data_IF_467420862766
#
_entry.id   IF_467420862766
#
_cell.length_a   1.000
_cell.length_b   1.000
_cell.length_c   1.000
_cell.angle_alpha   90.00
_cell.angle_beta   90.00
_cell.angle_gamma   90.00
#
_symmetry.space_group_name_H-M   'P 1'
#
loop_
_entity.id
_entity.type
_entity.pdbx_description
1 polymer ?
#
# COMPACT_ATOMS: atom_id res chain seq x y z
N UNK A 1 2.89 -3.60 14.20
CA UNK A 1 3.67 -3.84 13.42
C UNK A 1 4.57 -2.63 12.79
N UNK A 2 3.96 -1.46 12.38
CA UNK A 2 4.33 -0.41 12.32
C UNK A 2 4.09 0.65 13.72
N UNK A 3 4.96 1.48 14.18
CA UNK A 3 4.72 2.74 14.73
C UNK A 3 5.23 4.24 14.46
N UNK A 4 4.77 5.20 14.43
CA UNK A 4 5.06 6.38 13.93
C UNK A 4 4.37 7.51 15.11
N UNK A 5 5.61 7.48 15.99
CA UNK A 5 5.68 8.51 17.05
C UNK A 5 5.73 9.95 17.42
N UNK A 6 4.89 10.82 17.36
CA UNK A 6 5.07 11.97 16.89
C UNK A 6 5.93 12.87 15.87
N UNK A 7 5.70 11.87 14.84
CA UNK A 7 5.93 12.24 13.50
C UNK A 7 5.65 13.45 12.75
N UNK A 8 7.01 14.68 12.81
CA UNK A 8 6.69 15.91 11.94
C UNK A 8 7.61 15.51 10.88
N UNK A 9 7.03 16.28 9.54
CA UNK A 9 7.93 16.74 8.19
C UNK A 9 7.61 17.81 7.70
N UNK A 10 8.37 18.13 6.88
CA UNK A 10 8.10 19.77 6.37
C UNK A 10 9.08 19.84 5.09
N UNK A 11 8.37 20.47 3.96
CA UNK A 11 8.71 20.59 2.70
C UNK A 11 9.14 22.05 2.34
N UNK A 12 10.01 22.82 2.81
CA UNK A 12 10.51 23.91 3.12
C UNK A 12 9.04 24.62 3.88
N UNK A 13 8.39 25.34 3.02
CA UNK A 13 7.73 26.19 4.18
C UNK A 13 6.11 25.14 4.48
N UNK A 14 5.63 24.05 4.05
CA UNK A 14 5.12 23.27 3.51
C UNK A 14 4.79 22.24 4.69
N UNK A 15 4.38 22.02 5.74
CA UNK A 15 4.06 20.88 6.44
C UNK A 15 3.02 19.77 5.98
N UNK A 16 4.11 18.59 5.56
CA UNK A 16 3.40 17.53 5.33
C UNK A 16 2.80 16.79 6.24
N UNK A 17 3.58 16.42 7.72
CA UNK A 17 2.78 16.10 8.55
C UNK A 17 3.24 16.37 9.90
N UNK A 18 2.35 16.76 10.32
CA UNK A 18 2.55 17.48 11.77
C UNK A 18 2.02 16.41 13.14
N UNK A 19 2.70 16.54 13.47
CA UNK A 19 2.64 15.20 14.96
C UNK A 19 2.12 14.15 14.75
N UNK A 20 1.92 13.74 13.71
CA UNK A 20 1.59 12.03 13.79
C UNK A 20 1.74 11.31 14.78
N UNK A 21 0.83 10.64 15.33
CA UNK A 21 0.85 9.18 16.21
C UNK A 21 0.11 8.33 15.78
N UNK A 22 0.74 7.40 14.85
CA UNK A 22 -0.46 5.98 14.44
C UNK A 22 0.63 4.81 14.54
N UNK A 23 -0.42 3.81 14.89
CA UNK A 23 -0.43 2.53 15.59
C UNK A 23 -1.30 1.86 14.24
N UNK A 24 0.28 0.68 13.62
CA UNK A 24 -0.72 -0.06 12.32
C UNK A 24 -0.36 -1.41 12.87
N UNK A 25 -1.60 -2.09 13.39
CA UNK A 25 -1.97 -3.65 13.79
C UNK A 25 -0.80 -4.72 12.92
N UNK A 26 -0.52 -5.80 13.79
CA UNK A 26 0.21 -7.11 12.74
C UNK A 26 -1.11 -7.73 12.33
N UNK A 27 -0.68 -8.45 11.07
CA UNK A 27 -1.71 -9.20 10.54
C UNK A 27 -2.86 -8.45 10.18
N UNK A 28 -2.99 -7.22 10.35
CA UNK A 28 -4.60 -6.10 9.55
C UNK A 28 -4.21 -5.65 8.56
N UNK A 29 -5.24 -5.00 7.68
CA UNK A 29 -4.98 -4.37 6.80
C UNK A 29 -5.62 -2.53 7.14
N UNK A 30 -4.67 -1.55 7.17
CA UNK A 30 -5.01 -0.59 7.50
C UNK A 30 -4.90 0.49 6.30
N UNK A 31 -6.25 1.12 5.89
CA UNK A 31 -6.09 2.03 5.16
C UNK A 31 -6.17 3.62 5.22
N UNK A 32 -5.06 4.58 5.03
CA UNK A 32 -5.05 5.47 5.09
C UNK A 32 -5.59 6.54 3.63
N UNK A 33 -6.60 7.33 4.26
CA UNK A 33 -7.69 8.29 3.24
C UNK A 33 -7.62 9.68 4.14
N UNK A 34 -8.08 10.25 2.76
CA UNK A 34 -7.87 11.97 3.21
C UNK A 34 -7.72 12.83 1.82
N UNK A 35 -7.78 13.77 1.61
CA UNK A 35 -8.09 14.72 0.39
C UNK A 35 -6.27 14.61 -0.21
N UNK A 36 -6.28 15.07 -0.73
CA UNK A 36 -5.11 15.21 -1.55
C UNK A 36 -4.15 16.08 -0.43
N UNK A 37 -2.64 16.04 -0.65
CA UNK A 37 -1.78 16.66 0.17
C UNK A 37 -2.29 16.42 1.75
N UNK A 38 -3.09 15.45 2.47
CA UNK A 38 -3.34 15.00 3.14
C UNK A 38 -1.96 14.57 4.45
N UNK A 39 -0.76 14.09 3.62
CA UNK A 39 0.67 13.43 3.79
C UNK A 39 0.31 12.15 3.89
N UNK A 40 -0.30 11.39 3.20
CA UNK A 40 -0.47 10.06 2.98
C UNK A 40 0.12 8.85 2.45
N UNK A 41 0.97 9.74 1.56
CA UNK A 41 1.64 8.89 0.61
C UNK A 41 3.37 9.63 1.15
N UNK A 42 3.71 10.42 2.05
CA UNK A 42 4.39 10.76 2.82
C UNK A 42 4.61 9.97 3.98
N UNK A 43 3.52 9.33 4.82
CA UNK A 43 3.57 8.16 5.33
C UNK A 43 3.95 6.79 4.93
N UNK A 44 3.33 7.18 3.92
CA UNK A 44 4.04 5.34 3.40
C UNK A 44 5.16 5.41 3.24
N UNK A 45 5.48 6.50 2.62
CA UNK A 45 7.33 6.65 2.11
C UNK A 45 8.09 6.14 3.29
N UNK A 46 7.89 7.10 4.81
CA UNK A 46 8.18 6.79 6.10
C UNK A 46 8.30 5.54 6.40
N UNK A 47 7.35 4.57 6.56
CA UNK A 47 7.33 3.42 6.43
C UNK A 47 8.22 2.41 5.88
N UNK A 48 8.87 2.88 4.53
CA UNK A 48 9.56 2.24 4.00
C UNK A 48 11.48 2.87 4.23
N UNK A 49 11.32 3.97 4.65
CA UNK A 49 12.36 4.66 4.85
C UNK A 49 12.60 5.81 3.67
N UNK A 50 11.76 5.50 2.62
CA UNK A 50 12.68 6.15 1.61
C UNK A 50 12.23 8.09 1.80
N UNK A 51 11.17 8.65 3.06
CA UNK A 51 11.13 9.78 3.96
C UNK A 51 11.88 9.77 5.38
N UNK A 52 12.17 10.58 5.72
CA UNK A 52 12.70 10.77 7.15
C UNK A 52 11.86 11.55 7.55
N UNK A 53 11.53 11.37 9.12
CA UNK A 53 10.54 12.83 9.56
C UNK A 53 11.85 13.43 10.55
N UNK A 54 11.37 15.12 10.55
CA UNK A 54 12.47 15.85 11.05
C UNK A 54 12.21 15.87 12.75
N UNK A 55 10.96 15.38 13.31
CA UNK A 55 10.76 15.06 14.74
C UNK A 55 10.22 13.93 14.54
N UNK A 56 10.38 13.40 15.88
CA UNK A 56 9.80 11.99 16.31
C UNK A 56 10.33 10.59 15.88
N UNK A 57 9.71 9.80 15.42
CA UNK A 57 10.21 8.39 15.10
C UNK A 57 9.38 7.09 14.44
N UNK A 58 9.86 6.41 13.51
CA UNK A 58 9.50 5.28 13.39
C UNK A 58 9.94 3.92 13.36
N UNK A 59 8.91 2.93 13.58
CA UNK A 59 9.67 1.70 14.06
C UNK A 59 8.87 0.37 13.48
N UNK A 60 9.50 -0.54 13.16
CA UNK A 60 9.21 -1.93 12.57
C UNK A 60 9.50 -2.68 12.74
N UNK A 61 8.43 -3.45 13.46
CA UNK A 61 8.56 -4.69 14.35
C UNK A 61 9.40 -4.40 15.84
N UNK A 62 8.96 -3.29 16.23
CA UNK A 62 9.70 -2.92 17.66
C UNK A 62 10.55 -2.21 17.57
N UNK A 63 11.35 -2.18 16.23
CA UNK A 63 12.96 -2.13 16.01
C UNK A 63 12.69 -0.50 15.40
N UNK A 64 13.71 0.92 15.52
CA UNK A 64 13.59 1.82 15.04
C UNK A 64 14.00 1.98 13.68
N UNK A 65 13.90 2.33 12.62
CA UNK A 65 14.31 2.31 10.86
C UNK A 65 15.28 3.21 11.31
N UNK A 66 16.64 2.43 10.99
CA UNK A 66 17.73 3.73 10.98
C UNK A 66 18.20 3.44 9.64
N UNK A 67 18.90 4.60 8.99
CA UNK A 67 19.66 4.43 7.97
C UNK A 67 20.53 3.35 7.88
N UNK A 68 21.23 2.75 8.35
CA UNK A 68 21.61 1.64 8.77
C UNK A 68 21.23 0.36 8.48
N UNK A 69 19.84 0.25 9.04
CA UNK A 69 19.42 -1.00 8.85
C UNK A 69 18.47 -0.87 8.11
N UNK A 70 18.33 -0.41 7.26
CA UNK A 70 17.23 0.57 6.02
C UNK A 70 17.12 -1.14 4.99
N UNK A 71 18.28 -1.60 4.53
CA UNK A 71 18.15 -2.60 3.42
C UNK A 71 17.58 -3.76 3.87
N UNK A 72 17.86 -4.20 5.13
CA UNK A 72 17.48 -5.70 5.89
C UNK A 72 15.78 -5.29 6.22
N UNK A 73 15.77 -3.96 6.38
CA UNK A 73 14.17 -4.04 6.37
C UNK A 73 13.51 -3.85 5.60
N UNK A 74 13.85 -2.80 3.99
CA UNK A 74 13.52 -3.08 3.33
C UNK A 74 12.98 -4.34 2.52
N UNK A 75 13.59 -5.58 2.90
CA UNK A 75 13.39 -6.84 2.29
C UNK A 75 12.32 -7.63 3.19
N UNK A 76 12.14 -6.69 4.21
CA UNK A 76 10.96 -7.32 4.75
C UNK A 76 9.00 -6.40 5.03
N UNK A 77 9.74 -5.59 3.44
CA UNK A 77 8.40 -4.84 3.52
C UNK A 77 8.44 -4.99 2.10
N UNK A 78 7.50 -5.28 1.39
CA UNK A 78 6.60 -5.17 -0.12
C UNK A 78 6.05 -3.47 -0.32
N UNK A 79 6.70 -3.10 -1.36
CA UNK A 79 5.96 -2.01 -1.79
C UNK A 79 5.60 -2.23 -3.53
N UNK A 80 4.36 -1.29 -3.32
CA UNK A 80 4.16 -1.45 -4.85
C UNK A 80 3.23 -0.05 -4.89
N UNK A 81 4.15 0.91 -5.40
CA UNK A 81 3.96 2.26 -5.95
C UNK A 81 2.67 2.19 -6.80
N UNK A 82 1.94 3.38 -7.19
CA UNK A 82 1.28 3.94 -8.43
C UNK A 82 1.51 3.06 -9.39
N UNK A 83 0.44 2.92 -10.12
CA UNK A 83 0.83 2.47 -11.53
C UNK A 83 1.66 1.11 -11.36
N UNK A 84 1.84 0.75 -10.33
CA UNK A 84 2.96 -0.43 -10.41
C UNK A 84 4.54 -0.26 -10.23
N UNK A 85 4.66 0.47 -10.72
CA UNK A 85 5.95 1.08 -10.86
C UNK A 85 7.06 0.45 -11.68
N UNK A 86 6.58 -0.63 -12.71
CA UNK A 86 7.50 -1.49 -13.18
C UNK A 86 8.86 -0.99 -13.82
N UNK A 87 10.49 -1.68 -13.94
CA UNK A 87 10.64 -1.07 -15.36
C UNK A 87 10.31 -1.11 -16.35
N UNK A 88 10.70 0.32 -17.01
CA UNK A 88 9.62 -0.20 -18.03
C UNK A 88 10.69 -1.16 -19.56
N UNK A 89 12.07 -1.35 -19.25
CA UNK A 89 12.96 -2.13 -20.06
C UNK A 89 13.39 -3.46 -19.52
N UNK A 90 12.42 -3.86 -18.91
CA UNK A 90 12.65 -5.14 -17.93
C UNK A 90 11.10 -5.89 -18.36
N UNK A 91 11.32 -6.83 -18.56
CA UNK A 91 9.89 -7.98 -18.79
C UNK A 91 9.09 -7.92 -17.65
N UNK A 92 8.14 -8.37 -17.50
CA UNK A 92 7.17 -8.53 -16.21
C UNK A 92 8.16 -9.91 -15.55
N UNK A 93 8.58 -10.74 -16.42
CA UNK A 93 9.42 -11.39 -15.30
C UNK A 93 10.51 -11.42 -14.50
N UNK A 94 10.97 -10.42 -14.93
CA UNK A 94 12.80 -9.68 -14.70
C UNK A 94 12.24 -8.83 -13.84
N UNK A 95 11.14 -8.07 -14.06
CA UNK A 95 10.46 -6.95 -12.82
C UNK A 95 10.96 -7.90 -10.88
N UNK A 96 10.11 -8.71 -11.81
CA UNK A 96 9.30 -9.76 -10.36
C UNK A 96 10.67 -10.48 -9.43
N UNK A 97 11.23 -10.94 -9.93
CA UNK A 97 12.61 -11.79 -9.81
C UNK A 97 14.11 -11.43 -9.63
N UNK A 98 14.18 -10.03 -9.81
CA UNK A 98 15.27 -9.00 -10.15
C UNK A 98 15.81 -9.04 -8.30
N UNK A 99 15.00 -9.37 -7.61
CA UNK A 99 15.61 -8.86 -6.10
C UNK A 99 15.80 -10.31 -5.63
N UNK A 100 15.34 -11.13 -5.88
CA UNK A 100 15.50 -12.42 -5.54
C UNK A 100 16.69 -12.96 -5.99
N UNK A 101 16.77 -12.32 -7.19
CA UNK A 101 18.16 -13.02 -8.37
C UNK A 101 19.47 -11.94 -7.37
N UNK A 102 18.84 -11.07 -7.16
CA UNK A 102 20.58 -9.63 -6.33
C UNK A 102 20.60 -10.55 -5.15
N UNK A 103 20.10 -11.25 -4.45
CA UNK A 103 19.83 -11.57 -2.94
C UNK A 103 20.96 -13.19 -3.35
N UNK A 104 21.32 -13.38 -4.62
CA UNK A 104 21.20 -14.83 -4.45
C UNK A 104 20.82 -16.38 -4.57
N UNK A 105 19.18 -16.05 -4.81
CA UNK A 105 18.15 -17.18 -4.16
C UNK A 105 18.59 -17.96 -5.29
N UNK A 106 18.33 -19.36 -5.56
CA UNK A 106 18.79 -20.63 -6.38
C UNK A 106 17.47 -20.36 -7.34
N UNK A 107 17.67 -20.65 -8.58
CA UNK A 107 17.03 -20.60 -9.65
C UNK A 107 15.16 -21.38 -9.82
N UNK A 108 15.43 -22.48 -8.89
CA UNK A 108 14.55 -23.92 -8.52
C UNK A 108 13.54 -23.16 -7.64
N UNK A 109 13.86 -22.20 -6.45
CA UNK A 109 13.66 -21.31 -5.94
C UNK A 109 12.58 -20.51 -6.00
N UNK A 110 13.20 -19.58 -7.00
CA UNK A 110 13.14 -18.53 -8.03
C UNK A 110 11.62 -18.77 -8.64
N UNK A 111 11.75 -19.75 -9.33
CA UNK A 111 10.42 -20.37 -10.56
C UNK A 111 9.49 -20.99 -9.22
N UNK A 112 9.74 -21.88 -9.06
CA UNK A 112 8.89 -22.16 -7.63
C UNK A 112 7.69 -21.37 -7.41
N UNK A 113 8.44 -19.99 -6.30
CA UNK A 113 7.71 -18.81 -5.77
C UNK A 113 7.04 -18.12 -7.04
N UNK A 114 7.72 -18.06 -7.93
CA UNK A 114 7.07 -16.90 -9.18
C UNK A 114 5.84 -17.97 -9.86
N UNK A 115 5.71 -18.81 -9.81
CA UNK A 115 4.90 -19.46 -10.82
C UNK A 115 3.71 -20.07 -9.16
N UNK A 116 4.31 -19.89 -7.92
CA UNK A 116 2.75 -20.14 -7.11
C UNK A 116 2.39 -18.78 -6.92
N UNK A 117 2.94 -17.55 -7.13
CA UNK A 117 2.47 -15.98 -7.06
C UNK A 117 1.78 -15.56 -8.43
N UNK A 118 1.96 -16.26 -9.43
CA UNK A 118 1.01 -16.28 -10.20
C UNK A 118 -0.15 -16.74 -10.27
N UNK A 119 -0.25 -18.11 -10.03
CA UNK A 119 -1.28 -18.73 -9.33
C UNK A 119 -2.31 -17.57 -8.16
N UNK A 120 -1.42 -17.36 -7.25
CA UNK A 120 -2.34 -16.71 -6.09
C UNK A 120 -2.74 -15.23 -6.66
N UNK A 121 -2.18 -14.66 -7.52
CA UNK A 121 -2.09 -13.01 -7.99
C UNK A 121 -3.43 -13.34 -9.71
N UNK A 122 -3.45 -14.57 -9.81
CA UNK A 122 -4.57 -14.90 -11.08
C UNK A 122 -3.82 -13.79 -12.17
N UNK A 123 -2.21 -14.39 -12.47
CA UNK A 123 -1.36 -14.11 -13.91
C UNK A 123 -1.07 -14.91 -14.24
N UNK A 124 -1.99 -15.24 -15.75
CA UNK A 124 -1.35 -16.02 -16.61
C UNK A 124 -0.34 -16.28 -17.00
N UNK A 125 1.08 -17.03 -17.00
CA UNK A 125 2.23 -17.07 -17.45
C UNK A 125 2.47 -16.94 -18.18
N UNK A 126 1.99 -16.61 -19.40
CA UNK A 126 2.67 -16.43 -20.64
C UNK A 126 2.75 -14.72 -21.04
N UNK A 127 1.91 -14.28 -19.81
CA UNK A 127 2.29 -12.58 -19.26
C UNK A 127 3.61 -12.35 -19.37
N UNK A 128 4.47 -12.90 -18.69
CA UNK A 128 5.79 -12.54 -17.87
C UNK A 128 6.61 -12.33 -18.95
N UNK A 129 6.53 -13.14 -20.26
CA UNK A 129 7.66 -12.22 -21.06
C UNK A 129 7.11 -10.87 -22.06
N UNK A 130 6.39 -10.49 -21.57
CA UNK A 130 5.52 -9.22 -21.71
C UNK A 130 6.27 -8.04 -21.07
N UNK A 131 6.86 -7.06 -21.75
CA UNK A 131 6.72 -5.72 -21.01
C UNK A 131 5.99 -4.89 -20.76
N UNK A 132 6.28 -3.91 -19.77
CA UNK A 132 5.14 -3.34 -18.91
C UNK A 132 4.14 -2.15 -20.37
N UNK A 133 4.48 -2.14 -21.25
CA UNK A 133 3.98 -1.12 -22.28
C UNK A 133 3.28 -2.41 -22.53
N UNK A 134 3.28 -3.50 -22.85
CA UNK A 134 2.19 -4.38 -23.47
C UNK A 134 1.28 -5.25 -22.82
N UNK A 135 1.24 -4.49 -21.56
CA UNK A 135 0.56 -5.09 -20.23
C UNK A 135 -1.03 -3.98 -20.00
N UNK A 136 -1.96 -4.50 -19.73
CA UNK A 136 -3.25 -3.71 -19.34
C UNK A 136 -3.17 -3.39 -17.76
N UNK A 137 -3.52 -2.03 -17.69
CA UNK A 137 -3.26 -1.66 -16.13
C UNK A 137 -3.84 -2.64 -15.19
N UNK A 138 -4.67 -3.56 -15.27
CA UNK A 138 -4.39 -4.37 -13.59
C UNK A 138 -3.30 -5.34 -14.20
N UNK A 139 -2.89 -6.01 -15.17
CA UNK A 139 -2.10 -7.05 -15.63
C UNK A 139 -0.37 -6.09 -14.95
N UNK A 140 -0.34 -4.91 -14.95
CA UNK A 140 0.62 -4.02 -14.67
C UNK A 140 0.38 -3.97 -12.63
N UNK A 141 -0.72 -3.66 -12.65
CA UNK A 141 -1.19 -4.27 -10.99
C UNK A 141 -0.55 -5.17 -10.49
N UNK A 142 -0.75 -6.28 -10.68
CA UNK A 142 -1.20 -7.69 -10.45
C UNK A 142 0.79 -7.93 -11.03
N UNK A 143 1.79 -7.71 -11.69
CA UNK A 143 2.93 -7.99 -12.25
C UNK A 143 3.45 -7.40 -10.88
N UNK A 144 3.11 -5.97 -10.75
CA UNK A 144 3.84 -5.02 -9.24
C UNK A 144 3.63 -6.05 -8.04
N UNK A 145 1.99 -6.48 -8.14
CA UNK A 145 2.12 -7.47 -6.34
C UNK A 145 2.94 -8.25 -6.47
N UNK A 146 3.03 -9.07 -7.44
CA UNK A 146 3.90 -10.30 -7.47
C UNK A 146 5.26 -10.04 -7.37
N UNK A 147 5.89 -9.11 -7.55
CA UNK A 147 6.82 -8.43 -6.94
C UNK A 147 7.25 -7.76 -5.93
N UNK A 148 6.40 -7.47 -5.02
CA UNK A 148 6.33 -7.33 -4.14
C UNK A 148 6.22 -8.04 -2.44
N UNK A 149 5.85 -9.33 -3.22
CA UNK A 149 5.32 -10.50 -2.53
C UNK A 149 6.60 -11.86 -2.46
N UNK A 150 7.68 -11.25 -4.04
CA UNK A 150 8.35 -12.35 -4.30
C UNK A 150 9.50 -12.77 -3.12
N UNK A 151 9.88 -11.79 -1.83
CA UNK A 151 10.55 -12.22 -0.98
C UNK A 151 9.77 -12.67 0.32
N UNK A 152 8.44 -12.93 0.32
CA UNK A 152 7.11 -13.38 1.01
C UNK A 152 7.55 -12.39 2.70
N UNK A 153 7.42 -10.89 2.37
CA UNK A 153 7.79 -10.11 3.40
C UNK A 153 6.24 -10.46 4.35
N UNK A 154 6.65 -9.63 5.40
CA UNK A 154 5.54 -9.44 6.67
C UNK A 154 4.73 -8.64 6.45
N UNK A 155 5.19 -7.46 5.95
CA UNK A 155 4.27 -6.54 5.27
C UNK A 155 3.65 -5.89 3.80
N UNK A 156 2.91 -5.54 3.32
CA UNK A 156 2.80 -4.77 2.31
C UNK A 156 2.86 -3.44 2.44
N UNK A 157 2.95 -2.61 1.49
CA UNK A 157 2.77 -1.14 1.79
C UNK A 157 2.39 -0.47 -0.02
N UNK A 158 1.26 -0.37 -0.36
CA UNK A 158 0.25 0.04 -1.39
C UNK A 158 0.18 1.06 -1.65
N UNK A 159 0.48 2.57 -2.79
CA UNK A 159 0.12 3.18 -3.25
C UNK A 159 -0.73 3.33 -4.01
N UNK A 160 -2.17 3.65 -3.73
CA UNK A 160 -2.93 3.87 -4.69
C UNK A 160 -3.13 2.82 -5.89
N UNK A 161 -3.22 1.22 -5.46
CA UNK A 161 -3.39 -0.05 -6.17
C UNK A 161 -4.48 0.16 -6.71
N UNK A 162 -5.09 0.83 -6.99
CA UNK A 162 -6.75 0.97 -8.12
C UNK A 162 -6.74 2.50 -8.28
N UNK A 163 -5.78 3.41 -8.13
CA UNK A 163 -6.35 5.00 -8.74
C UNK A 163 -6.42 4.69 -10.06
N UNK A 164 -5.48 4.07 -11.08
CA UNK A 164 -5.59 4.13 -12.33
C UNK A 164 -6.42 3.06 -13.53
N UNK A 165 -6.98 2.70 -13.02
CA UNK A 165 -7.79 1.18 -13.66
C UNK A 165 -9.28 1.54 -14.10
N UNK A 166 -9.35 1.06 -15.00
CA UNK A 166 -11.20 1.49 -15.69
C UNK A 166 -12.23 0.72 -13.91
N UNK A 167 -13.50 0.97 -14.10
CA UNK A 167 -14.62 0.51 -13.45
C UNK A 167 -14.49 -0.87 -13.03
N UNK A 168 -14.81 -1.47 -14.39
CA UNK A 168 -14.92 -2.90 -14.19
C UNK A 168 -14.10 -3.67 -13.88
N UNK A 169 -12.47 -3.56 -13.96
CA UNK A 169 -10.76 -4.13 -13.98
C UNK A 169 -11.01 -3.88 -12.53
N UNK A 170 -11.56 -2.13 -11.68
CA UNK A 170 -10.72 -2.07 -10.53
C UNK A 170 -12.12 -2.84 -9.77
N UNK A 171 -13.39 -3.10 -10.19
CA UNK A 171 -14.18 -4.15 -9.58
C UNK A 171 -13.53 -5.36 -8.91
N UNK A 172 -13.33 -5.84 -9.97
CA UNK A 172 -12.67 -7.89 -10.43
C UNK A 172 -11.46 -7.62 -9.20
N UNK A 173 -10.70 -6.64 -9.00
CA UNK A 173 -9.13 -6.23 -8.58
C UNK A 173 -9.22 -6.22 -7.38
N UNK A 174 -10.13 -5.48 -6.84
CA UNK A 174 -10.92 -5.41 -5.43
C UNK A 174 -10.92 -6.58 -4.78
N UNK A 175 -11.72 -7.54 -5.58
CA UNK A 175 -12.74 -8.83 -4.74
C UNK A 175 -10.99 -9.62 -4.51
N UNK A 176 -10.04 -9.84 -5.55
CA UNK A 176 -9.20 -10.45 -5.84
C UNK A 176 -8.34 -9.96 -4.67
N UNK A 177 -7.38 -8.74 -4.52
CA UNK A 177 -7.25 -8.01 -3.08
C UNK A 177 -7.54 -8.58 -1.82
N UNK A 178 -8.64 -8.54 -1.83
CA UNK A 178 -9.45 -8.78 -0.38
C UNK A 178 -9.21 -10.28 0.01
N UNK A 179 -9.39 -11.37 -1.02
CA UNK A 179 -8.93 -12.57 -1.25
C UNK A 179 -8.24 -12.88 -0.69
N UNK A 180 -7.03 -11.99 -1.43
CA UNK A 180 -5.50 -11.94 -1.38
C UNK A 180 -4.86 -11.96 -0.29
N UNK A 181 -5.24 -10.54 0.37
CA UNK A 181 -5.19 -10.29 2.31
C UNK A 181 -5.81 -11.13 3.09
N UNK A 182 -6.89 -11.90 3.22
CA UNK A 182 -7.35 -12.75 3.84
C UNK A 182 -6.39 -13.93 4.10
N UNK A 183 -6.21 -14.79 2.15
CA UNK A 183 -5.39 -15.53 2.49
C UNK A 183 -3.60 -15.65 2.67
N UNK A 184 -3.34 -14.27 2.57
CA UNK A 184 -1.62 -14.00 3.37
C UNK A 184 -1.47 -14.20 4.40
N UNK A 185 -2.92 -13.30 5.61
CA UNK A 185 -2.80 -12.67 6.78
C UNK A 185 -1.16 -11.75 7.03
N UNK A 186 -1.34 -11.10 6.22
CA UNK A 186 -0.10 -10.41 6.38
C UNK A 186 -0.33 -8.75 6.72
N UNK A 187 0.43 -7.97 7.72
CA UNK A 187 0.07 -6.61 7.57
C UNK A 187 0.00 -5.91 5.77
N UNK A 188 -1.05 -5.42 5.68
CA UNK A 188 -1.45 -4.45 4.87
C UNK A 188 -1.10 -2.73 5.14
N UNK A 189 -1.13 -1.97 4.31
CA UNK A 189 -1.10 -0.44 4.19
C UNK A 189 -1.29 0.23 2.98
N UNK A 190 -2.33 0.63 2.82
CA UNK A 190 -2.96 0.79 1.69
C UNK A 190 -3.20 2.80 1.67
N UNK A 191 -3.11 3.08 0.58
CA UNK A 191 -3.16 4.70 0.40
C UNK A 191 -4.58 4.50 -0.51
N UNK A 192 -5.43 5.04 -0.43
CA UNK A 192 -6.49 5.25 -1.72
C UNK A 192 -7.02 6.55 -1.29
N UNK A 193 -7.88 7.33 -2.00
CA UNK A 193 -9.05 8.52 -2.12
C UNK A 193 -10.17 7.76 -2.09
N UNK A 194 -10.15 6.71 -2.76
CA UNK A 194 -11.74 6.19 -2.48
C UNK A 194 -12.40 5.74 -1.27
N UNK A 195 -13.50 6.15 -0.26
CA UNK A 195 -13.87 5.74 0.82
C UNK A 195 -14.37 4.24 1.06
N UNK A 196 -15.19 3.92 -0.56
CA UNK A 196 -15.45 2.61 -0.96
C UNK A 196 -14.46 1.61 -0.75
N UNK A 197 -13.52 1.67 -1.52
CA UNK A 197 -12.55 1.12 -1.63
C UNK A 197 -12.06 0.73 -0.09
N UNK A 198 -11.52 2.00 0.65
CA UNK A 198 -10.75 1.67 1.82
C UNK A 198 -11.60 0.33 3.07
N UNK A 199 -13.04 0.82 3.02
CA UNK A 199 -13.74 -0.15 3.88
C UNK A 199 -14.29 -0.85 3.33
N UNK A 200 -14.18 -1.57 1.97
CA UNK A 200 -14.12 -2.67 1.61
C UNK A 200 -12.83 -3.19 2.02
N UNK A 201 -11.64 -2.98 1.63
CA UNK A 201 -10.08 -3.97 1.60
C UNK A 201 -9.74 -3.60 3.43
N UNK A 202 -9.86 -2.50 4.38
CA UNK A 202 -9.56 -2.88 5.42
C UNK A 202 -10.14 -2.81 6.25
N UNK A 203 -9.50 -3.50 7.25
CA UNK A 203 -10.11 -3.40 8.90
C UNK A 203 -10.02 -2.02 9.58
N UNK A 204 -9.03 -0.95 9.67
CA UNK A 204 -9.01 -0.22 9.89
C UNK A 204 -8.77 1.09 9.03
N UNK A 205 -9.63 2.15 8.77
CA UNK A 205 -8.82 3.37 8.83
C UNK A 205 -8.77 4.15 9.14
N UNK A 206 -7.53 4.98 8.65
CA UNK A 206 -7.30 6.10 9.20
C UNK A 206 -7.28 7.54 8.29
N UNK A 207 -7.93 8.22 8.82
CA UNK A 207 -8.46 10.08 8.32
C UNK A 207 -7.23 10.63 8.59
N UNK A 208 -7.09 11.19 7.67
CA UNK A 208 -5.84 12.48 7.22
C UNK A 208 -6.32 13.79 7.01
N UNK A 209 -5.71 14.77 7.10
CA UNK A 209 -6.27 15.72 6.67
C UNK A 209 -5.01 17.05 6.78
N UNK A 210 -4.66 18.13 6.44
CA UNK A 210 -3.59 18.57 6.91
C UNK A 210 -2.19 18.37 7.36
N UNK A 211 -1.48 17.00 7.37
CA UNK A 211 -0.49 16.43 7.55
C UNK A 211 -0.84 15.80 9.49
N UNK A 212 -2.08 15.55 9.87
CA UNK A 212 -2.74 15.15 10.70
C UNK A 212 -3.51 14.06 10.51
N UNK A 213 -3.93 13.07 11.61
CA UNK A 213 -4.60 11.99 12.04
C UNK A 213 -5.69 12.92 12.63
N UNK A 214 -7.22 12.61 11.80
CA UNK A 214 -8.45 13.38 12.07
C UNK A 214 -8.95 12.28 13.16
N UNK A 215 -9.53 11.19 12.70
CA UNK A 215 -9.90 9.91 13.13
C UNK A 215 -9.43 8.42 12.44
N UNK A 216 -9.17 7.85 13.54
CA UNK A 216 -8.84 6.06 13.06
C UNK A 216 -10.11 5.08 13.63
N UNK A 217 -10.23 3.99 12.91
CA UNK A 217 -11.27 2.87 13.27
C UNK A 217 -11.64 2.17 12.39
N UNK A 218 -13.08 1.63 12.68
CA UNK A 218 -13.48 0.71 11.49
C UNK A 218 -14.64 1.61 10.48
N UNK A 219 -14.60 1.19 9.76
CA UNK A 219 -15.72 1.98 8.23
C UNK A 219 -16.76 2.30 9.30
N UNK A 220 -17.37 1.30 9.93
CA UNK A 220 -18.70 1.13 10.68
C UNK A 220 -18.40 2.72 11.67
N UNK A 221 -17.46 2.90 12.60
CA UNK A 221 -17.37 3.94 13.53
C UNK A 221 -17.07 5.05 13.16
N UNK A 222 -16.40 5.13 11.88
CA UNK A 222 -16.30 6.40 11.05
C UNK A 222 -17.67 6.79 10.61
N UNK A 223 -18.19 6.34 9.65
CA UNK A 223 -19.77 6.66 9.82
C UNK A 223 -20.64 6.68 10.60
N UNK A 224 -20.86 6.26 11.77
CA UNK A 224 -21.60 6.17 13.04
C UNK A 224 -21.42 7.34 13.58
N UNK A 225 -20.05 7.09 14.23
CA UNK A 225 -19.72 8.29 15.15
C UNK A 225 -18.49 9.69 14.29
N UNK A 226 -18.84 10.00 13.69
CA UNK A 226 -17.85 11.37 12.86
C UNK A 226 -16.96 12.45 14.16
N UNK A 227 -16.22 12.21 14.27
CA UNK A 227 -15.17 12.80 15.29
C UNK A 227 -15.56 14.35 15.10
N UNK A 228 -15.44 15.07 13.85
CA UNK A 228 -15.65 16.13 13.54
C UNK A 228 -16.65 16.34 12.36
N UNK A 229 -17.51 17.65 12.21
CA UNK A 229 -18.19 17.89 10.93
C UNK A 229 -17.45 17.63 9.38
N UNK A 230 -15.86 17.26 9.73
CA UNK A 230 -14.85 17.25 8.40
C UNK A 230 -15.46 15.81 7.66
N UNK A 231 -15.47 15.28 9.09
CA UNK A 231 -15.20 13.95 8.57
C UNK A 231 -16.47 12.78 8.39
N UNK A 232 -17.89 13.90 8.43
CA UNK A 232 -18.95 13.51 7.87
C UNK A 232 -19.19 13.61 6.81
N UNK A 233 -18.47 15.27 6.39
CA UNK A 233 -18.78 15.86 5.19
C UNK A 233 -18.13 15.00 4.22
N UNK A 234 -16.58 14.57 4.43
CA UNK A 234 -15.50 14.19 3.64
C UNK A 234 -16.23 12.53 3.30
N UNK A 235 -16.92 11.92 3.90
CA UNK A 235 -17.63 10.50 4.26
C UNK A 235 -18.91 10.63 3.20
N UNK A 236 -19.52 11.41 3.68
CA UNK A 236 -20.86 12.11 2.72
C UNK A 236 -20.29 12.21 0.95
N UNK A 237 -19.75 12.98 0.93
CA UNK A 237 -18.88 13.52 -0.47
C UNK A 237 -18.79 12.09 -0.81
N UNK A 238 -18.17 10.97 -0.81
CA UNK A 238 -18.06 10.06 -1.73
C UNK A 238 -18.82 9.02 -1.88
N UNK A 239 -19.70 9.29 -0.82
CA UNK A 239 -21.10 8.19 -1.25
C UNK A 239 -21.53 8.79 -2.23
N UNK A 240 -22.16 9.96 -2.51
CA UNK A 240 -23.20 10.48 -3.29
C UNK A 240 -22.93 10.06 -4.79
N UNK A 241 -21.47 9.81 -5.21
CA UNK A 241 -20.65 8.69 -6.70
C UNK A 241 -21.10 7.44 -6.41
N UNK A 242 -21.78 6.60 -5.80
CA UNK A 242 -22.60 5.67 -5.75
C UNK A 242 -24.11 5.16 -5.83
N UNK A 243 -24.49 6.39 -5.20
CA UNK A 243 -25.88 6.31 -5.25
C UNK A 243 -26.68 6.64 -6.16
N UNK A 244 -25.92 7.59 -7.80
CA UNK A 244 -26.27 8.16 -8.53
C UNK A 244 -25.93 7.53 -9.49
N UNK A 245 -25.81 5.93 -9.32
CA UNK A 245 -25.70 4.35 -10.61
C UNK A 245 -27.13 4.04 -10.75
#
# INVERSE_FOLDING_TARGET
>A
MFTLDQVSRHYGQSIALDNVTLTVARGATTALIGPSGAGKSTVLRMLVGLEWPDSGSVSFDGTPLTRAGLQAQRQRIGYVIQEGGLFPHMDARSNVVLLARTLGWPRERIQARLESLCTLCQLPPALLARYPAELSGGQRQRVGLIRALMLDPPALLLDEPLGALDPIVRYDLQAQMRELFAQLGKTVVLVTHDVAEAAYLADTLVLMRAGRVVQQGSAQSLFAQPAEPFVQRFLSAQRSIGDAA
#
